data_IF_628016634350
#
_entry.id   IF_628016634350
#
_cell.length_a   1.000
_cell.length_b   1.000
_cell.length_c   1.000
_cell.angle_alpha   90.00
_cell.angle_beta   90.00
_cell.angle_gamma   90.00
#
_symmetry.space_group_name_H-M   'P 1'
#
loop_
_entity.id
_entity.type
_entity.pdbx_description
1 polymer ?
#
# COMPACT_ATOMS: atom_id res chain seq x y z
N UNK A 1 4.47 5.57 -9.01
CA UNK A 1 3.32 6.23 -8.45
C UNK A 1 4.81 6.80 -7.54
N UNK A 2 4.57 8.25 -7.31
CA UNK A 2 5.38 9.10 -6.11
C UNK A 2 4.51 9.98 -5.48
N UNK A 3 4.49 9.95 -4.54
CA UNK A 3 3.78 10.74 -2.97
C UNK A 3 4.21 11.38 -2.63
N UNK A 4 3.81 12.73 -1.72
CA UNK A 4 4.42 13.78 -1.28
C UNK A 4 4.77 13.37 0.49
N UNK A 5 3.75 12.86 0.61
CA UNK A 5 3.86 11.82 1.80
C UNK A 5 3.18 10.48 2.10
N UNK A 6 2.99 10.20 3.40
CA UNK A 6 2.87 8.56 3.86
C UNK A 6 1.04 8.81 3.66
N UNK A 7 0.60 9.45 4.15
CA UNK A 7 -0.82 10.06 4.38
C UNK A 7 -1.41 10.23 2.98
N UNK A 8 -0.90 10.78 1.91
CA UNK A 8 -2.00 10.54 0.19
C UNK A 8 -1.65 9.58 -0.23
N UNK A 9 0.02 8.38 0.11
CA UNK A 9 0.19 6.92 -0.36
C UNK A 9 -1.13 6.42 0.17
N UNK A 10 -1.36 6.40 1.77
CA UNK A 10 -2.55 5.44 2.55
C UNK A 10 -4.04 6.00 1.64
N UNK A 11 -3.92 6.78 1.69
CA UNK A 11 -5.16 7.70 1.08
C UNK A 11 -5.83 6.90 -0.28
N UNK A 12 -4.22 7.28 -1.43
CA UNK A 12 -4.62 6.73 -2.95
C UNK A 12 -4.57 5.04 -2.76
N UNK A 13 -3.91 4.30 -1.54
CA UNK A 13 -4.32 2.92 -1.50
C UNK A 13 -5.13 2.56 -0.93
N UNK A 14 -6.20 3.33 -0.04
CA UNK A 14 -7.36 2.75 -0.04
C UNK A 14 -8.34 3.33 -0.54
N UNK A 15 -8.64 4.20 -1.65
CA UNK A 15 -9.52 4.43 -2.44
C UNK A 15 -9.16 3.27 -3.56
N UNK A 16 -7.80 2.97 -4.00
CA UNK A 16 -8.06 1.87 -5.10
C UNK A 16 -8.66 0.66 -4.43
N UNK A 17 -8.42 0.60 -3.35
CA UNK A 17 -9.09 -0.90 -2.72
C UNK A 17 -10.36 -1.11 -2.41
N UNK A 18 -11.10 0.08 -2.31
CA UNK A 18 -12.21 0.79 -2.45
C UNK A 18 -13.15 0.59 -3.53
N UNK A 19 -12.63 0.79 -4.87
CA UNK A 19 -12.72 0.47 -6.11
C UNK A 19 -12.38 -1.22 -6.78
N UNK A 20 -11.45 -1.50 -6.09
CA UNK A 20 -11.42 -2.80 -6.64
C UNK A 20 -12.41 -3.86 -5.25
N UNK A 21 -13.07 -2.86 -4.31
CA UNK A 21 -14.15 -4.44 -3.77
C UNK A 21 -13.43 -4.41 -2.43
N UNK A 22 -12.29 -4.21 -2.38
CA UNK A 22 -11.50 -5.05 -1.23
C UNK A 22 -11.12 -4.31 -0.12
N UNK A 23 -10.62 -5.06 0.98
CA UNK A 23 -10.33 -4.90 1.98
C UNK A 23 -8.72 -5.11 2.30
N UNK A 24 -7.97 -3.78 2.59
CA UNK A 24 -7.03 -3.72 3.18
C UNK A 24 -6.66 -3.50 4.93
N UNK A 25 -5.15 -3.62 5.10
CA UNK A 25 -4.27 -3.04 6.03
C UNK A 25 -3.26 -2.86 6.02
N UNK A 26 -3.14 -1.90 6.83
CA UNK A 26 -1.47 -1.09 6.92
C UNK A 26 -0.92 -1.52 7.91
N UNK A 27 -0.07 -2.73 7.56
CA UNK A 27 0.51 -4.25 8.39
C UNK A 27 2.19 -3.23 8.82
N UNK A 28 2.49 -2.31 7.94
CA UNK A 28 3.95 -2.07 8.58
C UNK A 28 3.26 -0.41 8.32
N UNK A 29 3.93 0.69 8.89
CA UNK A 29 3.42 1.86 9.57
C UNK A 29 4.51 2.62 10.06
N UNK A 30 5.54 2.88 9.28
CA UNK A 30 6.51 4.04 9.79
C UNK A 30 6.63 5.10 9.00
N UNK A 31 7.35 5.70 9.78
CA UNK A 31 7.60 7.93 9.14
C UNK A 31 8.59 7.50 8.03
N UNK A 32 9.17 6.48 7.31
CA UNK A 32 10.02 5.97 6.08
C UNK A 32 9.22 4.70 5.14
N UNK A 33 8.31 4.10 5.73
CA UNK A 33 8.07 2.94 5.31
C UNK A 33 6.72 2.31 5.70
N UNK A 34 5.87 1.90 4.54
CA UNK A 34 4.61 1.83 4.57
C UNK A 34 3.85 0.45 3.63
N UNK A 35 3.47 -0.54 4.41
CA UNK A 35 2.90 -1.98 3.83
C UNK A 35 1.28 -2.02 3.97
N UNK A 36 0.66 -1.85 3.06
CA UNK A 36 -0.63 -1.94 2.98
C UNK A 36 -0.57 -3.55 2.14
N UNK A 37 -1.08 -4.63 2.84
CA UNK A 37 -1.44 -5.64 2.64
C UNK A 37 -3.13 -5.96 2.50
N UNK A 38 -3.83 -7.11 2.07
CA UNK A 38 -5.56 -7.55 1.97
C UNK A 38 -5.36 -7.46 3.11
N UNK A 39 -6.71 -7.74 3.99
CA UNK A 39 -7.21 -8.45 5.01
C UNK A 39 -7.85 -9.77 5.39
N UNK A 40 -8.15 -10.58 4.11
CA UNK A 40 -7.93 -11.90 3.83
C UNK A 40 -6.83 -12.71 3.51
N UNK A 41 -7.03 -13.60 4.68
CA UNK A 41 -5.75 -14.64 5.46
C UNK A 41 -4.94 -15.03 3.45
N UNK A 42 -5.78 -15.86 3.01
CA UNK A 42 -4.81 -16.39 1.94
C UNK A 42 -4.73 -15.08 1.02
N UNK A 43 -4.83 -14.15 0.80
CA UNK A 43 -4.52 -13.15 -0.09
C UNK A 43 -3.44 -12.72 0.18
N UNK A 44 -1.89 -13.05 -0.80
CA UNK A 44 -0.54 -12.28 -1.02
C UNK A 44 -0.58 -10.85 -1.02
N UNK A 45 -1.84 -10.68 -1.63
CA UNK A 45 -1.31 -8.82 -2.71
C UNK A 45 -1.38 -8.24 -1.32
N UNK A 46 0.21 -7.63 -1.85
CA UNK A 46 0.17 -6.68 -0.87
C UNK A 46 1.00 -5.03 -2.04
N UNK A 47 0.77 -3.85 -1.30
CA UNK A 47 1.57 -2.90 -1.94
C UNK A 47 2.53 -2.46 -0.68
N UNK A 48 4.03 -2.15 -1.31
CA UNK A 48 4.88 -1.60 -0.14
C UNK A 48 5.79 0.08 -1.04
N UNK A 49 5.50 0.78 -0.24
CA UNK A 49 6.44 2.23 -0.22
C UNK A 49 7.00 2.72 0.67
N UNK A 50 8.07 3.10 0.36
CA UNK A 50 8.94 3.88 1.16
C UNK A 50 9.71 5.02 0.49
N UNK A 51 10.27 5.98 1.94
CA UNK A 51 11.19 7.11 1.13
C UNK A 51 12.65 6.77 1.64
N UNK A 52 13.64 7.24 0.36
CA UNK A 52 15.10 6.85 0.79
C UNK A 52 15.34 7.51 2.10
N UNK A 53 15.31 8.49 2.06
CA UNK A 53 15.72 10.00 2.88
C UNK A 53 14.48 11.04 3.26
N UNK A 54 14.88 11.70 4.69
CA UNK A 54 13.29 11.88 5.49
C UNK A 54 12.75 13.29 3.90
N UNK A 55 13.69 13.74 2.92
CA UNK A 55 13.61 14.76 1.98
C UNK A 55 13.18 14.17 0.66
N UNK A 56 13.57 13.05 0.57
CA UNK A 56 13.05 12.31 -0.54
C UNK A 56 11.44 11.69 -0.43
N UNK A 57 10.61 12.05 -1.68
CA UNK A 57 8.82 11.68 -1.26
C UNK A 57 9.46 10.12 -1.90
N UNK A 58 7.74 10.14 -0.99
CA UNK A 58 7.33 8.51 -0.80
C UNK A 58 6.92 7.63 -2.07
N UNK A 59 7.43 6.46 -2.18
CA UNK A 59 7.91 6.27 -3.84
C UNK A 59 7.27 4.44 -3.51
N UNK A 60 6.13 3.54 -4.35
CA UNK A 60 5.63 2.62 -4.52
C UNK A 60 7.24 2.27 -4.80
N UNK A 61 7.70 1.13 -3.99
CA UNK A 61 8.94 0.37 -4.48
C UNK A 61 8.37 -1.00 -5.00
N UNK A 62 7.21 -1.88 -4.41
CA UNK A 62 6.69 -2.84 -4.89
C UNK A 62 5.26 -3.43 -4.76
N UNK A 63 4.82 -3.47 -5.98
CA UNK A 63 3.58 -3.95 -5.87
C UNK A 63 3.47 -5.80 -6.17
N UNK A 64 2.92 -6.40 -5.29
CA UNK A 64 2.49 -7.58 -5.00
C UNK A 64 2.03 -8.13 -6.09
N UNK A 65 1.69 -9.33 -6.24
CA UNK A 65 1.02 -10.44 -7.19
C UNK A 65 -0.32 -9.83 -6.82
N UNK A 66 -1.28 -9.79 -8.43
CA UNK A 66 -2.85 -9.43 -7.57
C UNK A 66 -3.39 -10.14 -6.20
N UNK A 67 -4.60 -9.97 -6.23
CA UNK A 67 -5.48 -10.28 -5.64
C UNK A 67 -6.22 -11.79 -6.07
N UNK A 68 -5.71 -12.90 -5.12
CA UNK A 68 -6.07 -14.21 -5.26
C UNK A 68 -7.42 -14.76 -4.47
N UNK A 69 -8.12 -13.65 -3.86
CA UNK A 69 -9.03 -13.54 -3.22
C UNK A 69 -10.56 -13.04 -4.12
N UNK A 70 -11.89 -13.31 -3.44
CA UNK A 70 -13.16 -12.29 -4.03
C UNK A 70 -12.96 -12.46 -5.80
N UNK A 71 -13.43 -13.34 -6.52
CA UNK A 71 -14.28 -12.83 -7.82
C UNK A 71 -14.83 -11.78 -7.92
#
# INVERSE_FOLDING_TARGET
>A
MIFSNSKEFKWAVEVQAVLQKKDIKFKKNESTRSRATCKVSNCKRFIFASKANQDEPYKIKTIGRDHSCGN
#
